data_IF_174247922852
#
_entry.id   IF_174247922852
#
_cell.length_a   1.000
_cell.length_b   1.000
_cell.length_c   1.000
_cell.angle_alpha   90.00
_cell.angle_beta   90.00
_cell.angle_gamma   90.00
#
_symmetry.space_group_name_H-M   'P 1'
#
loop_
_entity.id
_entity.type
_entity.pdbx_description
1 polymer ?
#
# COMPACT_ATOMS: atom_id res chain seq x y z
N UNK A 1 -3.20 -31.18 -2.27
CA UNK A 1 -4.21 -30.53 -2.87
C UNK A 1 -3.07 -29.23 -3.40
N UNK A 2 -3.24 -28.50 -3.91
CA UNK A 2 -2.64 -27.32 -4.56
C UNK A 2 -3.52 -25.79 -4.61
N UNK A 3 -3.50 -25.71 -3.07
CA UNK A 3 -4.41 -24.24 -3.08
C UNK A 3 -3.68 -23.50 -3.84
N UNK A 4 -4.66 -22.83 -4.88
CA UNK A 4 -4.21 -21.70 -5.84
C UNK A 4 -4.02 -20.49 -5.60
N UNK A 5 -2.74 -19.63 -5.16
CA UNK A 5 -3.04 -18.67 -4.19
C UNK A 5 -4.03 -17.41 -4.73
N UNK A 6 -5.26 -17.57 -4.12
CA UNK A 6 -6.33 -16.87 -4.39
C UNK A 6 -5.99 -15.21 -4.18
N UNK A 7 -6.28 -14.22 -5.54
CA UNK A 7 -6.13 -13.07 -4.76
C UNK A 7 -7.24 -12.25 -4.06
N UNK A 8 -6.21 -11.74 -2.94
CA UNK A 8 -6.49 -11.43 -1.88
C UNK A 8 -7.10 -9.66 -2.02
N UNK A 9 -8.04 -9.64 -1.45
CA UNK A 9 -8.89 -8.20 -1.50
C UNK A 9 -8.60 -7.75 0.08
N UNK A 10 -8.39 -6.07 -0.31
CA UNK A 10 -8.19 -5.76 1.11
C UNK A 10 -9.89 -5.72 2.17
N UNK A 11 -9.32 -6.21 3.18
CA UNK A 11 -10.94 -6.26 4.31
C UNK A 11 -11.56 -5.39 3.80
N UNK A 12 -11.17 -4.26 4.18
CA UNK A 12 -12.07 -3.03 4.02
C UNK A 12 -13.01 -2.40 3.00
N UNK A 13 -12.52 -3.16 1.44
CA UNK A 13 -13.33 -3.15 0.51
C UNK A 13 -14.66 -4.34 0.12
N UNK A 14 -14.47 -4.93 0.86
CA UNK A 14 -15.50 -6.11 1.11
C UNK A 14 -16.63 -5.72 2.33
N UNK A 15 -15.99 -4.91 3.39
CA UNK A 15 -17.15 -4.54 4.41
C UNK A 15 -17.56 -3.30 3.96
N UNK A 16 -17.19 -2.72 3.66
CA UNK A 16 -17.39 -0.83 3.84
C UNK A 16 -16.80 -0.44 2.17
N UNK A 17 -17.03 -0.91 1.25
CA UNK A 17 -16.90 -0.48 -0.07
C UNK A 17 -15.82 0.52 -0.79
N UNK A 18 -16.22 1.29 -1.54
CA UNK A 18 -14.35 2.07 -2.38
C UNK A 18 -15.01 2.82 -1.75
N UNK A 19 -16.53 3.32 -0.76
CA UNK A 19 -16.02 4.92 -0.17
C UNK A 19 -15.31 4.96 1.07
N UNK A 20 -15.38 3.82 1.11
CA UNK A 20 -13.95 3.96 2.72
C UNK A 20 -12.58 4.29 2.66
N UNK A 21 -12.35 4.44 1.25
CA UNK A 21 -11.11 5.17 0.93
C UNK A 21 -11.02 6.26 -0.53
N UNK A 22 -12.41 6.18 -1.16
CA UNK A 22 -13.10 7.47 -1.61
C UNK A 22 -13.55 8.28 -1.76
N UNK A 23 -13.57 9.62 -1.96
CA UNK A 23 -14.66 10.51 -1.92
C UNK A 23 -15.27 10.23 -3.44
N UNK A 24 -16.49 9.86 -3.52
CA UNK A 24 -17.51 9.89 -4.81
C UNK A 24 -17.91 11.25 -5.42
N UNK A 25 -18.13 12.38 -4.35
CA UNK A 25 -17.86 13.89 -4.90
C UNK A 25 -17.09 14.49 -5.48
N UNK A 26 -15.78 14.54 -4.82
CA UNK A 26 -14.51 15.60 -4.90
C UNK A 26 -13.71 15.36 -3.68
N UNK A 27 -12.32 15.06 -3.83
CA UNK A 27 -11.47 15.54 -3.12
C UNK A 27 -10.71 16.12 -3.45
N UNK A 28 -9.56 17.29 -2.72
CA UNK A 28 -8.19 18.05 -2.49
C UNK A 28 -7.32 16.80 -3.25
N UNK A 29 -7.15 15.32 -2.78
CA UNK A 29 -6.28 14.20 -2.75
C UNK A 29 -6.46 13.89 -3.87
N UNK A 30 -5.26 13.19 -4.43
CA UNK A 30 -5.00 12.25 -5.57
C UNK A 30 -5.57 11.04 -5.54
N UNK A 31 -6.30 10.46 -6.95
CA UNK A 31 -7.40 9.67 -6.61
C UNK A 31 -8.62 9.49 -5.77
N UNK A 32 -9.12 10.95 -5.25
CA UNK A 32 -10.17 11.14 -4.99
C UNK A 32 -10.05 10.72 -3.46
N UNK A 33 -8.96 10.63 -2.88
CA UNK A 33 -9.19 9.66 -1.14
C UNK A 33 -9.11 10.58 -0.36
N UNK A 34 -9.42 10.40 0.82
CA UNK A 34 -10.29 11.18 2.01
C UNK A 34 -8.91 11.88 2.32
N UNK A 35 -7.84 11.41 2.22
CA UNK A 35 -6.97 12.05 2.90
C UNK A 35 -5.42 11.54 1.95
N UNK A 36 -4.20 12.12 2.18
CA UNK A 36 -3.06 11.72 1.51
C UNK A 36 -3.04 10.52 1.75
N UNK A 37 -2.45 9.57 1.37
CA UNK A 37 -2.14 8.44 0.72
C UNK A 37 -1.47 7.54 2.27
N UNK A 38 -0.77 7.68 2.87
CA UNK A 38 0.07 7.31 4.23
C UNK A 38 -1.17 7.32 5.04
N UNK A 39 -1.86 8.69 5.58
CA UNK A 39 -2.98 9.06 6.66
C UNK A 39 -3.57 8.36 6.35
N UNK A 40 -4.33 7.78 4.65
CA UNK A 40 -5.71 7.33 4.61
C UNK A 40 -5.44 5.84 5.73
N UNK A 41 -4.04 5.51 4.82
CA UNK A 41 -3.85 4.19 5.42
C UNK A 41 -3.79 3.98 6.96
N UNK A 42 -3.29 5.13 7.65
CA UNK A 42 -3.00 4.81 9.39
C UNK A 42 -4.35 5.19 9.69
N UNK A 43 -4.93 5.83 9.01
CA UNK A 43 -6.33 6.28 10.03
C UNK A 43 -7.28 4.88 10.51
N UNK A 44 -6.86 3.80 10.04
CA UNK A 44 -7.53 2.04 10.42
C UNK A 44 -6.20 1.21 10.96
N UNK A 45 -4.99 1.41 10.17
CA UNK A 45 -3.63 0.66 10.52
C UNK A 45 -3.09 1.75 11.91
N UNK A 46 -3.39 2.26 12.66
CA UNK A 46 -3.28 2.69 13.74
C UNK A 46 -1.86 2.60 14.43
N UNK A 47 -1.33 1.25 14.43
CA UNK A 47 0.02 0.93 15.02
C UNK A 47 0.93 1.83 14.08
N UNK A 48 0.86 1.71 13.10
CA UNK A 48 1.68 2.59 11.33
C UNK A 48 1.72 4.34 11.70
N UNK A 49 0.76 5.02 12.42
CA UNK A 49 0.35 6.17 12.36
C UNK A 49 2.00 7.27 12.99
N UNK A 50 2.25 7.98 12.05
CA UNK A 50 3.23 8.95 12.10
C UNK A 50 4.71 8.47 11.32
N UNK A 51 4.32 6.66 11.32
CA UNK A 51 5.29 6.15 10.88
C UNK A 51 6.43 6.67 9.46
N UNK A 52 7.50 6.87 9.52
CA UNK A 52 8.18 7.31 8.40
C UNK A 52 9.34 6.44 7.37
N UNK A 53 9.88 5.41 8.68
CA UNK A 53 10.52 4.37 7.80
C UNK A 53 10.35 3.10 9.37
N UNK A 54 10.94 2.09 8.57
CA UNK A 54 11.36 0.79 9.42
C UNK A 54 10.14 -0.19 9.46
N UNK A 55 8.93 -0.43 8.58
CA UNK A 55 8.51 -0.83 7.97
C UNK A 55 8.91 -2.05 6.56
N UNK A 56 8.28 -3.00 6.52
CA UNK A 56 9.29 -3.85 7.31
C UNK A 56 10.51 -4.25 7.69
N UNK A 57 11.37 -3.67 7.00
CA UNK A 57 13.17 -3.01 7.49
C UNK A 57 12.97 -2.29 7.75
N UNK A 58 13.93 -2.32 8.64
CA UNK A 58 14.62 -1.21 9.79
C UNK A 58 15.49 -0.38 8.78
N UNK A 59 15.12 0.89 8.87
CA UNK A 59 15.73 1.83 7.99
C UNK A 59 14.96 2.06 6.72
N UNK A 60 14.38 0.96 6.41
CA UNK A 60 13.43 1.30 5.18
C UNK A 60 12.61 2.47 4.53
N UNK A 61 12.50 3.31 4.33
CA UNK A 61 11.73 4.62 3.81
C UNK A 61 10.12 4.34 3.73
N UNK A 62 9.63 5.14 3.88
CA UNK A 62 7.56 4.71 3.80
C UNK A 62 7.37 6.24 3.22
N UNK A 63 8.32 7.45 3.29
CA UNK A 63 7.57 8.56 2.84
C UNK A 63 9.21 9.57 2.75
N UNK A 64 8.75 10.50 2.28
CA UNK A 64 9.99 11.38 1.88
C UNK A 64 11.28 11.29 0.77
N UNK A 65 10.87 10.12 0.30
CA UNK A 65 11.84 9.66 -0.49
C UNK A 65 11.09 9.56 -2.21
N UNK A 66 11.82 9.37 -3.61
CA UNK A 66 11.19 9.31 -4.37
C UNK A 66 10.49 7.83 -4.46
N UNK A 67 9.19 7.57 -5.04
CA UNK A 67 8.89 5.85 -5.63
C UNK A 67 10.39 5.30 -7.09
N UNK A 68 11.13 4.78 -6.85
CA UNK A 68 11.77 4.38 -7.84
C UNK A 68 11.17 3.73 -9.02
N UNK A 69 9.80 2.74 -8.66
CA UNK A 69 8.85 2.76 -9.95
C UNK A 69 8.12 3.65 -10.79
N UNK A 70 7.79 4.46 -10.26
CA UNK A 70 6.56 5.69 -10.76
C UNK A 70 7.59 7.25 -10.07
N UNK A 71 8.35 7.67 -11.42
CA UNK A 71 9.35 9.06 -11.90
C UNK A 71 7.74 10.09 -11.53
N UNK A 72 8.46 10.82 -10.05
CA UNK A 72 7.45 12.23 -9.40
C UNK A 72 6.61 11.49 -8.77
N UNK A 73 6.60 10.43 -8.28
CA UNK A 73 5.51 10.75 -7.28
C UNK A 73 6.77 10.56 -6.10
N UNK A 74 6.44 10.23 -4.83
CA UNK A 74 7.22 9.93 -3.35
C UNK A 74 6.44 8.52 -3.27
N UNK A 75 7.41 7.73 -1.94
CA UNK A 75 7.42 6.60 -1.62
C UNK A 75 6.67 6.78 -0.80
N UNK A 76 5.28 5.48 -0.81
CA UNK A 76 4.35 5.68 -0.03
C UNK A 76 3.69 4.50 0.27
N UNK A 77 2.87 4.11 1.12
CA UNK A 77 2.23 2.72 1.51
C UNK A 77 1.52 1.77 0.20
N UNK A 78 1.14 2.68 -0.97
CA UNK A 78 1.12 2.07 -2.35
C UNK A 78 2.41 1.59 -2.97
N UNK A 79 2.81 2.19 -2.37
CA UNK A 79 4.30 1.57 -3.55
C UNK A 79 4.99 0.32 -3.26
N UNK A 80 4.80 -0.47 -2.27
CA UNK A 80 4.75 -1.85 -1.93
C UNK A 80 3.60 -2.46 -1.58
N UNK A 81 1.89 -1.74 -1.22
CA UNK A 81 0.89 -2.66 -1.31
C UNK A 81 0.24 -2.17 -2.33
N UNK A 82 -0.84 -2.87 -3.08
CA UNK A 82 -1.79 -2.95 -3.83
C UNK A 82 -3.53 -2.50 -2.87
N UNK A 83 -3.70 -1.17 -2.64
CA UNK A 83 -4.86 -1.22 -1.55
C UNK A 83 -6.17 -2.02 -2.25
N UNK A 84 -6.52 -2.15 -3.60
CA UNK A 84 -7.57 -3.26 -3.48
C UNK A 84 -7.66 -4.28 -3.53
N UNK A 85 -6.43 -5.06 -4.16
CA UNK A 85 -5.78 -6.39 -3.98
C UNK A 85 -4.92 -6.83 -4.53
N UNK A 86 -4.29 -8.37 -4.01
CA UNK A 86 -3.24 -8.78 -5.11
C UNK A 86 -3.18 -10.26 -4.86
N UNK A 87 -2.78 -10.95 -5.65
CA UNK A 87 -2.26 -12.24 -5.52
C UNK A 87 -1.12 -12.68 -4.78
N UNK A 88 -0.35 -11.61 -4.25
CA UNK A 88 -0.01 -11.41 -3.06
C UNK A 88 0.26 -11.48 -1.69
N UNK A 89 0.50 -12.38 -0.65
CA UNK A 89 0.00 -11.82 0.42
C UNK A 89 0.50 -10.38 1.12
N UNK A 90 -0.11 -10.24 1.78
CA UNK A 90 -0.45 -8.86 2.58
C UNK A 90 -0.53 -7.84 2.02
N UNK A 91 -1.50 -7.93 0.50
CA UNK A 91 -1.63 -7.05 -0.40
C UNK A 91 -0.21 -6.81 -1.37
N UNK A 92 1.01 -7.32 -1.48
CA UNK A 92 1.76 -6.53 -1.67
C UNK A 92 2.29 -6.73 -3.57
N UNK A 93 3.39 -6.59 -4.04
CA UNK A 93 3.39 -5.88 -5.32
C UNK A 93 3.97 -7.11 -5.92
N UNK A 94 4.66 -8.04 -4.91
CA UNK A 94 5.29 -9.25 -5.46
C UNK A 94 5.63 -10.41 -4.12
N UNK A 95 6.29 -11.24 -4.42
CA UNK A 95 6.58 -12.08 -3.38
C UNK A 95 7.35 -11.59 -2.14
N UNK A 96 7.00 -11.93 -0.79
CA UNK A 96 7.73 -11.43 0.38
C UNK A 96 8.67 -12.72 0.25
N UNK A 97 8.36 -14.24 -0.25
CA UNK A 97 9.54 -15.29 -0.03
C UNK A 97 10.33 -14.71 -1.18
N UNK A 98 11.26 -15.26 -0.73
CA UNK A 98 12.82 -14.82 -1.80
C UNK A 98 13.08 -13.16 -2.30
N UNK A 99 12.83 -12.41 -1.36
CA UNK A 99 12.51 -10.91 -1.25
C UNK A 99 12.15 -10.37 -2.68
N UNK A 100 11.27 -10.79 -3.71
CA UNK A 100 10.56 -10.47 -5.03
C UNK A 100 9.70 -9.45 -4.90
N UNK A 101 9.54 -8.69 -3.53
CA UNK A 101 8.84 -7.17 -3.14
C UNK A 101 10.17 -6.54 -3.54
N UNK A 102 11.30 -6.77 -2.88
CA UNK A 102 12.35 -5.97 -2.70
C UNK A 102 12.83 -5.25 -3.86
N UNK A 103 12.82 -6.59 -5.07
CA UNK A 103 14.03 -6.77 -5.99
C UNK A 103 13.16 -6.00 -6.60
N UNK A 104 12.09 -5.43 -6.72
CA UNK A 104 11.54 -4.30 -7.82
C UNK A 104 11.59 -2.89 -7.71
N UNK A 105 12.64 -2.78 -6.73
CA UNK A 105 13.56 -1.40 -6.89
C UNK A 105 14.83 -1.55 -6.57
N UNK A 106 15.33 -2.64 -5.72
CA UNK A 106 16.60 -2.90 -5.14
C UNK A 106 17.00 -3.83 -6.44
N UNK A 107 18.09 -3.53 -7.43
CA UNK A 107 18.73 -4.71 -8.50
C UNK A 107 19.81 -4.82 -8.61
#
# INVERSE_FOLDING_TARGET
>A
MLKTQGFHRHGIIVGSGCEACHDPHASDYQFQLHKPINKLCAGCHLRLQGMTHGHPVGGHPLTGKPDPRHKGRELSCASCHRPHGSNYQYLLIGSPLGGNVCTKCHH
#
